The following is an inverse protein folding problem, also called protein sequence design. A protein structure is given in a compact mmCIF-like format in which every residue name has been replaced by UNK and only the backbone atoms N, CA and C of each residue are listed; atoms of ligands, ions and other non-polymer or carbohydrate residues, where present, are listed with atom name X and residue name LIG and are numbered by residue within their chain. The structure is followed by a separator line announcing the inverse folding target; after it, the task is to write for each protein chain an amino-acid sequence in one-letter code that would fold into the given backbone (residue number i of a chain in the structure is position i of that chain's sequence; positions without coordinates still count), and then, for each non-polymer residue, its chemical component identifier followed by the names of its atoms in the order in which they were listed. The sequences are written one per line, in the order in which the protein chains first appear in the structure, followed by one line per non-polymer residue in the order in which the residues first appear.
data_IF_963899228575
#
_entry.id   IF_963899228575
#
_cell.length_a   1.000
_cell.length_b   1.000
_cell.length_c   1.000
_cell.angle_alpha   90.00
_cell.angle_beta   90.00
_cell.angle_gamma   90.00
#
_symmetry.space_group_name_H-M   'P 1'
#
loop_
_entity.id
_entity.type
_entity.pdbx_description
1 polymer ?
#
# COMPACT_ATOMS: atom_id res chain seq x y z
N UNK A 1 1.64 -3.71 44.27
CA UNK A 1 0.38 -3.55 44.09
C UNK A 1 -0.02 -2.13 45.12
N UNK A 2 0.12 -0.86 45.05
CA UNK A 2 -0.52 0.11 45.84
C UNK A 2 -0.82 0.75 44.68
N UNK A 3 -2.41 1.13 45.35
CA UNK A 3 -3.65 1.77 44.72
C UNK A 3 -3.28 3.39 45.57
N UNK A 4 -3.25 4.41 44.31
CA UNK A 4 -3.44 5.36 44.71
C UNK A 4 -4.97 6.10 44.03
N UNK A 5 -5.57 6.46 44.62
CA UNK A 5 -7.24 6.65 44.22
C UNK A 5 -6.74 7.90 44.81
N UNK A 6 -6.96 9.06 43.98
CA UNK A 6 -7.55 10.40 44.29
C UNK A 6 -8.05 10.94 43.51
N UNK A 7 -9.70 10.80 43.83
CA UNK A 7 -10.67 11.91 43.32
C UNK A 7 -10.91 12.63 44.26
N UNK A 8 -10.68 13.96 43.38
CA UNK A 8 -11.15 15.55 43.29
C UNK A 8 -11.46 16.00 42.33
N UNK A 9 -12.39 16.01 41.79
CA UNK A 9 -14.09 17.41 42.00
C UNK A 9 -13.39 18.15 41.41
N UNK A 10 -13.57 18.92 40.21
CA UNK A 10 -14.61 19.65 39.94
C UNK A 10 -14.06 20.95 40.28
N UNK A 11 -13.92 21.75 39.34
CA UNK A 11 -14.21 22.84 38.96
C UNK A 11 -14.66 23.37 37.32
N UNK A 12 -15.51 23.42 37.29
CA UNK A 12 -16.23 24.38 35.57
C UNK A 12 -15.53 25.89 35.30
N UNK A 13 -15.34 25.95 34.29
CA UNK A 13 -14.63 27.59 34.18
C UNK A 13 -15.93 27.39 32.88
N UNK A 14 -16.54 28.27 32.32
CA UNK A 14 -17.25 28.39 31.75
C UNK A 14 -16.61 29.80 31.05
N UNK A 15 -16.08 30.06 29.41
CA UNK A 15 -16.01 31.17 29.09
C UNK A 15 -16.84 31.03 27.64
N UNK A 16 -17.25 31.80 27.15
CA UNK A 16 -18.73 32.10 26.42
C UNK A 16 -17.78 33.23 25.18
N UNK A 17 -18.81 32.66 24.07
CA UNK A 17 -19.12 33.33 22.88
C UNK A 17 -17.93 34.07 21.79
N UNK A 18 -18.75 34.21 20.54
CA UNK A 18 -18.16 34.84 19.39
C UNK A 18 -18.04 33.65 18.51
N UNK A 19 -18.93 33.80 17.81
CA UNK A 19 -19.24 34.56 16.50
C UNK A 19 -18.81 35.29 15.26
N UNK A 20 -18.42 34.49 14.56
CA UNK A 20 -18.74 35.09 12.97
C UNK A 20 -16.92 35.54 12.47
N UNK A 21 -16.80 35.64 11.23
CA UNK A 21 -17.50 35.68 9.74
C UNK A 21 -16.57 34.92 8.67
N UNK A 22 -17.02 34.43 7.47
CA UNK A 22 -16.78 34.08 6.65
C UNK A 22 -16.18 35.28 5.32
N UNK A 23 -15.27 34.98 5.02
CA UNK A 23 -14.68 35.84 3.93
C UNK A 23 -14.65 34.98 2.67
N UNK A 24 -15.49 35.08 1.86
CA UNK A 24 -15.45 35.04 0.25
C UNK A 24 -14.38 34.30 -0.66
N UNK A 25 -14.38 33.19 -1.23
CA UNK A 25 -13.12 32.82 -2.42
C UNK A 25 -13.64 33.80 -3.69
N UNK A 26 -12.44 34.72 -3.96
CA UNK A 26 -12.01 35.15 -4.65
C UNK A 26 -11.95 34.24 -5.78
N UNK A 27 -12.98 34.30 -7.25
CA UNK A 27 -12.64 33.20 -8.10
C UNK A 27 -12.36 34.18 -9.36
N UNK A 28 -11.06 33.96 -9.42
CA UNK A 28 -10.29 34.61 -10.67
C UNK A 28 -11.16 33.48 -11.91
N UNK A 29 -11.29 33.82 -12.79
CA UNK A 29 -11.96 33.65 -13.90
C UNK A 29 -10.63 34.14 -14.84
N UNK A 30 -9.67 33.35 -15.33
CA UNK A 30 -8.48 33.36 -16.78
C UNK A 30 -9.03 32.24 -17.31
N UNK A 31 -9.51 33.02 -18.78
CA UNK A 31 -9.11 32.07 -19.97
C UNK A 31 -8.72 30.90 -20.26
N UNK A 32 -9.84 29.87 -21.07
CA UNK A 32 -9.13 28.62 -21.76
C UNK A 32 -9.46 29.09 -22.87
N UNK A 33 -7.35 29.47 -23.36
CA UNK A 33 -7.53 29.65 -24.79
C UNK A 33 -7.52 28.08 -25.62
N UNK A 34 -8.69 27.82 -26.31
CA UNK A 34 -8.80 26.60 -26.98
C UNK A 34 -7.70 26.46 -28.37
N UNK A 35 -6.97 26.03 -28.32
CA UNK A 35 -5.63 25.88 -30.02
C UNK A 35 -6.41 24.73 -30.25
N UNK A 36 -6.74 24.90 -31.57
CA UNK A 36 -7.00 23.27 -32.21
C UNK A 36 -6.46 22.65 -32.90
N UNK A 37 -6.64 21.03 -31.88
CA UNK A 37 -5.68 20.23 -32.41
C UNK A 37 -6.19 19.56 -33.82
N UNK A 38 -4.93 19.80 -34.92
CA UNK A 38 -4.88 19.69 -36.32
C UNK A 38 -4.69 18.12 -35.94
N UNK A 39 -5.72 17.09 -36.15
CA UNK A 39 -6.42 16.01 -36.58
C UNK A 39 -5.35 15.32 -38.07
N UNK A 40 -3.95 14.86 -37.95
CA UNK A 40 -3.60 14.20 -39.00
C UNK A 40 -4.22 12.96 -39.11
N UNK A 41 -4.88 11.80 -39.98
CA UNK A 41 -5.07 10.46 -39.94
C UNK A 41 -3.79 9.93 -40.61
N UNK A 42 -3.25 9.17 -40.01
CA UNK A 42 -2.04 8.54 -40.37
C UNK A 42 -2.82 6.92 -40.76
N UNK A 43 -2.83 6.73 -41.99
CA UNK A 43 -2.99 5.36 -42.36
C UNK A 43 -2.18 4.11 -42.37
N UNK A 44 -2.58 3.40 -41.52
CA UNK A 44 -1.70 2.31 -40.90
C UNK A 44 -1.92 1.14 -42.30
N UNK A 45 -1.26 0.09 -42.54
CA UNK A 45 -1.49 -0.61 -43.63
C UNK A 45 -2.12 -2.16 -43.00
N UNK A 46 -2.72 -3.13 -43.57
CA UNK A 46 -3.56 -3.91 -43.00
C UNK A 46 -2.54 -5.35 -42.60
N UNK A 47 -2.54 -5.94 -41.77
CA UNK A 47 -1.19 -7.10 -41.63
C UNK A 47 -1.89 -8.05 -42.34
N UNK A 48 -1.52 -8.73 -43.41
CA UNK A 48 -2.47 -10.07 -44.27
C UNK A 48 -2.04 -11.33 -43.51
N UNK A 49 -3.43 -11.79 -42.78
CA UNK A 49 -3.10 -13.12 -42.52
C UNK A 49 -2.95 -14.32 -43.29
N UNK A 50 -1.76 -14.47 -43.31
CA UNK A 50 -1.58 -16.03 -44.19
C UNK A 50 -2.37 -17.12 -43.30
N UNK A 51 -2.88 -17.72 -43.60
CA UNK A 51 -3.34 -19.22 -43.14
C UNK A 51 -2.43 -20.45 -43.79
N UNK A 52 -1.66 -21.16 -42.84
CA UNK A 52 -1.39 -22.52 -43.36
C UNK A 52 -1.35 -23.16 -42.06
N UNK A 53 -2.51 -24.38 -42.53
CA UNK A 53 -2.19 -25.33 -41.83
C UNK A 53 -1.67 -26.39 -42.61
N UNK A 54 -0.71 -26.91 -41.63
CA UNK A 54 0.04 -28.19 -42.42
C UNK A 54 0.83 -29.04 -40.90
N UNK A 55 0.05 -30.19 -40.52
CA UNK A 55 -0.03 -31.34 -40.65
C UNK A 55 1.49 -31.49 -39.84
N UNK A 56 1.42 -32.71 -38.27
CA UNK A 56 2.66 -32.61 -37.98
C UNK A 56 2.56 -34.39 -37.91
N UNK A 57 3.53 -34.94 -38.18
CA UNK A 57 3.37 -36.64 -37.94
C UNK A 57 4.68 -36.75 -36.14
N UNK A 58 3.97 -37.46 -35.99
CA UNK A 58 4.23 -38.07 -34.43
C UNK A 58 5.38 -39.22 -34.36
N UNK A 59 6.54 -39.02 -34.27
CA UNK A 59 7.79 -39.89 -34.28
C UNK A 59 7.83 -39.57 -32.72
N UNK A 60 7.70 -40.55 -31.73
CA UNK A 60 7.85 -40.75 -30.54
C UNK A 60 9.25 -41.41 -30.49
N UNK A 61 10.33 -40.79 -30.11
CA UNK A 61 11.61 -41.23 -29.55
C UNK A 61 11.93 -40.99 -28.20
N UNK A 62 11.76 -42.63 -27.71
CA UNK A 62 11.84 -42.74 -25.96
C UNK A 62 13.27 -42.49 -25.51
N UNK A 63 14.03 -41.30 -25.15
CA UNK A 63 14.86 -41.05 -24.69
C UNK A 63 15.06 -41.36 -23.27
N UNK A 64 15.84 -41.68 -22.76
CA UNK A 64 16.29 -42.33 -20.87
C UNK A 64 16.21 -41.12 -20.39
N UNK A 65 14.86 -41.47 -19.25
CA UNK A 65 14.75 -40.40 -18.06
C UNK A 65 16.03 -40.58 -17.38
N UNK A 66 17.03 -39.85 -17.57
CA UNK A 66 17.74 -39.24 -16.70
C UNK A 66 18.06 -37.81 -16.50
N UNK A 67 16.86 -36.98 -15.47
CA UNK A 67 16.07 -35.65 -15.63
C UNK A 67 16.62 -35.74 -13.64
N UNK A 68 17.85 -35.54 -13.64
CA UNK A 68 18.59 -34.82 -12.22
C UNK A 68 17.37 -33.64 -12.00
N UNK A 69 16.62 -33.49 -12.00
CA UNK A 69 15.72 -32.21 -12.15
C UNK A 69 16.29 -31.54 -10.35
N UNK A 70 16.29 -30.26 -10.42
CA UNK A 70 16.67 -29.61 -8.84
C UNK A 70 15.23 -29.36 -8.39
N UNK A 71 15.23 -30.68 -7.21
CA UNK A 71 13.96 -30.46 -6.55
C UNK A 71 13.44 -29.18 -6.22
N UNK A 72 11.99 -29.08 -6.41
CA UNK A 72 10.90 -27.89 -6.53
C UNK A 72 11.04 -27.01 -5.10
N UNK A 73 11.18 -27.76 -4.04
CA UNK A 73 11.43 -27.41 -2.72
C UNK A 73 12.52 -26.30 -2.26
N UNK A 74 13.73 -26.78 -3.67
CA UNK A 74 14.76 -25.47 -3.09
C UNK A 74 14.63 -23.69 -3.59
N UNK A 75 14.07 -23.76 -4.65
CA UNK A 75 13.03 -22.49 -5.28
C UNK A 75 12.20 -21.78 -4.29
N UNK A 76 11.35 -22.73 -3.56
CA UNK A 76 10.41 -21.84 -2.85
C UNK A 76 10.94 -21.57 -1.26
N UNK A 77 12.07 -22.13 -1.15
CA UNK A 77 12.84 -21.42 0.42
C UNK A 77 13.07 -20.22 0.19
N UNK A 78 13.95 -20.33 -1.15
CA UNK A 78 14.94 -19.07 -1.45
C UNK A 78 13.94 -17.75 -1.22
N UNK A 79 12.64 -17.53 -2.12
CA UNK A 79 12.13 -16.72 -2.58
C UNK A 79 10.91 -16.23 -0.87
N UNK A 80 10.72 -17.60 -0.47
CA UNK A 80 9.92 -17.20 1.30
C UNK A 80 11.12 -16.58 1.78
N UNK A 81 11.91 -16.72 2.62
CA UNK A 81 13.98 -16.31 3.01
C UNK A 81 13.43 -14.98 2.48
N UNK A 82 13.57 -14.23 1.13
CA UNK A 82 13.34 -12.72 0.83
C UNK A 82 12.51 -12.35 1.24
N UNK A 83 11.67 -12.78 1.00
CA UNK A 83 10.06 -11.48 1.46
C UNK A 83 10.05 -11.59 2.55
N UNK A 84 10.44 -12.82 3.64
CA UNK A 84 10.73 -12.14 5.38
C UNK A 84 11.75 -11.15 5.65
N UNK A 85 13.05 -11.28 4.88
CA UNK A 85 13.92 -10.44 5.17
C UNK A 85 13.48 -8.81 4.83
N UNK A 86 12.70 -8.65 3.37
CA UNK A 86 12.29 -7.50 3.03
C UNK A 86 11.63 -6.62 3.98
N UNK A 87 10.58 -7.95 4.62
CA UNK A 87 9.16 -6.98 5.49
C UNK A 87 10.32 -6.97 6.77
N UNK A 88 11.31 -7.69 7.30
CA UNK A 88 12.03 -7.30 8.51
C UNK A 88 12.59 -5.76 8.29
N UNK A 89 13.11 -5.54 6.92
CA UNK A 89 13.75 -4.03 6.43
C UNK A 89 12.80 -3.18 6.91
N UNK A 90 11.55 -3.21 6.79
CA UNK A 90 10.39 -2.08 6.31
C UNK A 90 9.42 -2.55 8.38
N UNK A 91 9.77 -3.46 8.97
CA UNK A 91 9.01 -3.28 10.35
C UNK A 91 10.38 -2.36 11.05
N UNK A 92 11.64 -2.36 10.41
CA UNK A 92 12.87 -1.67 11.33
C UNK A 92 12.11 -0.09 11.23
N UNK A 93 12.27 0.07 9.48
CA UNK A 93 12.16 1.64 9.60
C UNK A 93 10.64 2.15 10.01
N UNK A 94 9.75 1.37 9.97
CA UNK A 94 8.79 2.12 10.64
C UNK A 94 8.34 2.04 12.28
N UNK A 95 9.67 1.31 13.02
CA UNK A 95 9.85 1.30 14.39
C UNK A 95 10.88 2.60 14.58
N UNK A 96 11.47 2.67 13.89
CA UNK A 96 12.27 4.02 13.92
C UNK A 96 12.16 5.45 13.45
N UNK A 97 10.99 5.40 12.46
CA UNK A 97 10.19 6.54 12.09
C UNK A 97 9.12 6.78 13.35
N UNK A 98 8.58 5.67 14.08
CA UNK A 98 7.33 5.76 14.81
C UNK A 98 8.11 6.14 16.34
N UNK A 99 9.11 5.73 16.61
CA UNK A 99 10.43 5.89 17.93
C UNK A 99 10.71 7.47 17.84
N UNK A 100 11.06 7.90 16.50
CA UNK A 100 10.97 9.53 16.29
C UNK A 100 9.91 10.65 16.28
N UNK A 101 9.21 10.05 15.98
CA UNK A 101 7.65 10.52 16.32
C UNK A 101 7.22 10.91 17.27
N UNK A 102 7.37 9.46 18.19
CA UNK A 102 6.47 10.16 19.44
C UNK A 102 7.95 10.56 21.09
N UNK A 103 8.84 10.72 20.44
CA UNK A 103 10.58 10.64 21.17
C UNK A 103 9.87 9.36 22.43
N UNK A 104 10.04 8.24 22.06
CA UNK A 104 10.12 6.84 22.84
C UNK A 104 11.28 6.37 22.39
N UNK A 105 11.81 5.11 23.56
CA UNK A 105 12.49 3.82 23.05
C UNK A 105 11.91 3.17 21.92
N UNK A 106 12.82 3.08 20.28
CA UNK A 106 12.26 1.68 20.07
C UNK A 106 12.06 -0.01 20.66
N UNK A 107 12.50 0.28 21.82
CA UNK A 107 11.80 -0.63 22.37
C UNK A 107 10.72 -1.09 23.75
N UNK A 108 9.65 0.04 23.22
CA UNK A 108 8.38 0.31 23.90
C UNK A 108 7.50 0.05 22.59
N UNK A 109 8.33 -0.40 21.31
CA UNK A 109 7.32 -0.44 19.96
C UNK A 109 7.07 -1.72 19.89
N UNK A 110 6.32 -2.51 19.81
CA UNK A 110 5.78 -3.94 19.43
C UNK A 110 5.03 -3.96 17.79
N UNK A 111 5.61 -5.23 17.44
CA UNK A 111 4.86 -5.20 16.31
C UNK A 111 3.52 -5.93 16.71
N UNK A 112 2.23 -5.61 16.29
CA UNK A 112 1.18 -6.49 16.09
C UNK A 112 0.69 -7.34 14.89
N UNK A 113 0.95 -6.50 13.95
CA UNK A 113 0.98 -7.27 12.53
C UNK A 113 1.80 -6.55 11.48
N UNK A 114 2.13 -7.59 10.61
CA UNK A 114 2.87 -7.35 8.93
C UNK A 114 2.57 -8.06 8.14
N UNK A 115 2.50 -7.49 7.33
CA UNK A 115 2.14 -8.70 5.74
C UNK A 115 2.26 -7.99 4.53
N UNK A 116 2.77 -8.69 3.74
CA UNK A 116 2.21 -8.22 2.43
C UNK A 116 0.74 -7.88 1.86
N UNK A 117 0.55 -7.30 0.90
CA UNK A 117 -1.23 -7.37 0.86
C UNK A 117 -0.76 -6.19 -0.76
N UNK A 118 -2.25 -6.39 -1.42
CA UNK A 118 -2.19 -5.66 -2.73
C UNK A 118 -3.48 -4.65 -2.05
N UNK A 119 -2.87 -3.31 -2.54
CA UNK A 119 -3.68 -2.19 -2.01
C UNK A 119 -4.87 -2.22 -3.25
N UNK A 120 -6.18 -1.77 -3.11
CA UNK A 120 -7.24 -1.49 -3.96
C UNK A 120 -7.04 -0.45 -4.74
N UNK A 121 -6.15 0.61 -4.57
CA UNK A 121 -6.22 2.02 -5.34
C UNK A 121 -4.30 2.31 -5.43
N UNK A 122 -4.28 3.49 -5.76
CA UNK A 122 -3.00 4.16 -5.71
C UNK A 122 -3.38 5.05 -4.37
N UNK A 123 -4.02 5.31 -3.62
CA UNK A 123 -3.81 5.78 -2.47
C UNK A 123 -2.88 4.57 -1.46
N UNK A 124 -2.86 3.11 -1.14
CA UNK A 124 -2.00 2.63 -0.68
C UNK A 124 -3.05 2.30 0.50
N UNK A 125 -3.97 2.49 0.57
CA UNK A 125 -4.83 2.38 1.90
C UNK A 125 -4.92 3.66 2.54
N UNK A 126 -4.32 4.79 2.55
CA UNK A 126 -4.23 6.15 3.15
C UNK A 126 -4.48 7.32 2.30
N UNK A 127 -5.73 7.17 1.94
CA UNK A 127 -6.40 8.15 1.33
C UNK A 127 -6.30 10.00 1.86
N UNK A 128 -5.82 10.08 1.00
CA UNK A 128 -6.35 12.24 1.14
C UNK A 128 -7.40 12.77 0.64
N UNK A 129 -7.79 13.79 1.58
CA UNK A 129 -8.97 14.25 1.16
C UNK A 129 -8.62 15.19 0.69
N UNK A 130 -9.69 15.22 -1.08
CA UNK A 130 -9.80 16.20 -2.39
C UNK A 130 -8.83 15.49 -3.13
N UNK A 131 -7.83 14.52 -2.89
CA UNK A 131 -7.47 13.67 -4.06
C UNK A 131 -8.06 12.64 -4.99
N UNK A 132 -7.90 12.46 -5.80
CA UNK A 132 -8.49 11.70 -7.04
C UNK A 132 -7.20 10.47 -7.35
N UNK A 133 -7.02 8.61 -7.34
CA UNK A 133 -6.23 8.00 -6.92
C UNK A 133 -6.35 6.77 -8.45
N UNK A 134 -5.98 6.54 -8.32
CA UNK A 134 -5.71 5.45 -9.65
C UNK A 134 -6.51 4.32 -9.37
N UNK A 135 -7.15 3.04 -9.72
CA UNK A 135 -8.13 2.51 -9.84
C UNK A 135 -7.56 0.90 -9.75
N UNK A 136 -5.85 1.04 -9.39
CA UNK A 136 -5.00 0.28 -9.90
C UNK A 136 -4.68 -0.76 -8.79
N UNK A 137 -4.64 -2.09 -8.57
CA UNK A 137 -3.91 -2.78 -7.93
C UNK A 137 -2.68 -2.69 -7.87
N UNK A 138 -2.20 -2.43 -6.42
CA UNK A 138 -1.00 -1.95 -5.60
C UNK A 138 -0.16 -2.63 -5.27
N UNK A 139 0.75 -4.24 -5.34
CA UNK A 139 1.59 -4.59 -4.47
C UNK A 139 1.88 -3.85 -3.07
N UNK A 140 2.41 -4.20 -2.01
CA UNK A 140 2.38 -2.95 -1.19
C UNK A 140 2.51 -4.86 -0.26
N UNK A 141 2.36 -3.47 1.26
CA UNK A 141 2.37 -4.18 2.69
C UNK A 141 2.05 -3.24 3.99
N UNK A 142 1.63 -3.93 4.64
CA UNK A 142 0.78 -2.84 5.99
C UNK A 142 1.51 -3.56 6.87
N UNK A 143 1.96 -2.44 7.99
CA UNK A 143 2.89 -3.18 9.05
C UNK A 143 1.70 -2.44 10.51
N UNK A 144 1.07 -2.66 11.41
CA UNK A 144 0.56 -2.70 12.94
C UNK A 144 1.63 -2.68 13.42
N UNK A 145 2.17 -1.59 14.12
CA UNK A 145 2.87 -1.08 15.17
C UNK A 145 1.85 -0.93 16.98
N UNK A 146 2.32 -1.18 17.61
CA UNK A 146 1.78 -1.39 18.86
C UNK A 146 2.74 -0.64 19.56
N UNK A 147 1.89 1.08 20.83
CA UNK A 147 2.51 1.71 22.04
C UNK A 147 1.69 1.52 22.74
N UNK A 148 1.72 1.03 24.17
CA UNK A 148 0.99 0.63 25.63
C UNK A 148 -0.35 0.33 24.51
N UNK A 149 -1.68 1.03 24.57
CA UNK A 149 -2.92 1.12 23.87
C UNK A 149 -3.44 1.13 22.77
N UNK A 150 -2.71 1.93 21.69
CA UNK A 150 -2.65 2.52 20.32
C UNK A 150 -1.58 1.74 19.72
N UNK A 151 -2.77 1.62 17.99
CA UNK A 151 -2.14 0.80 17.02
C UNK A 151 -1.47 2.26 15.92
N UNK A 152 -1.11 2.01 15.57
CA UNK A 152 -0.13 2.65 14.90
C UNK A 152 0.24 2.32 13.35
N UNK A 153 -0.62 2.77 12.16
CA UNK A 153 -0.22 2.02 10.31
C UNK A 153 0.20 2.52 9.71
N UNK A 154 1.34 1.34 9.16
CA UNK A 154 2.09 2.11 8.41
C UNK A 154 2.08 1.28 7.19
N UNK A 155 1.94 2.00 5.95
CA UNK A 155 1.85 1.20 4.57
C UNK A 155 2.96 1.81 3.93
N UNK A 156 3.01 0.61 2.53
CA UNK A 156 3.82 0.95 1.36
C UNK A 156 3.48 0.22 0.48
N UNK A 157 4.28 0.37 -0.39
CA UNK A 157 4.10 -0.85 -2.16
C UNK A 157 4.76 -0.19 -2.87
N UNK A 158 5.01 -0.74 -4.14
CA UNK A 158 6.30 -1.14 -4.87
C UNK A 158 7.68 -0.60 -4.50
N UNK A 159 8.12 -1.47 -3.25
CA UNK A 159 9.57 -1.13 -2.47
C UNK A 159 9.85 0.26 -2.25
N UNK A 160 8.84 0.83 -1.43
CA UNK A 160 9.13 2.45 -1.40
C UNK A 160 9.43 1.82 0.54
N UNK A 161 9.65 3.17 1.26
CA UNK A 161 9.65 3.01 2.38
C UNK A 161 8.36 3.04 3.05
N UNK A 162 8.37 2.49 4.50
CA UNK A 162 6.81 2.43 4.96
C UNK A 162 6.64 4.34 5.38
N UNK A 163 5.09 4.56 4.98
CA UNK A 163 4.73 5.47 5.31
C UNK A 163 3.74 5.50 6.73
N UNK A 164 3.99 6.82 7.46
CA UNK A 164 2.86 6.58 8.45
C UNK A 164 1.67 7.16 8.33
N UNK A 165 0.42 5.93 8.25
CA UNK A 165 -0.98 6.81 8.23
C UNK A 165 -1.83 6.78 9.42
N UNK A 166 -2.37 8.10 9.69
CA UNK A 166 -3.14 8.24 10.47
C UNK A 166 -4.43 8.24 10.11
N UNK A 167 -4.93 7.59 9.27
CA UNK A 167 -6.48 7.80 8.96
C UNK A 167 -6.41 6.76 7.59
N UNK A 168 -6.43 5.15 7.89
CA UNK A 168 -6.51 4.31 7.01
C UNK A 168 -7.77 3.73 6.57
N UNK A 169 -7.94 3.53 4.74
CA UNK A 169 -9.49 3.07 4.38
C UNK A 169 -9.72 2.10 5.34
N UNK A 170 -11.20 2.04 5.18
CA UNK A 170 -11.82 0.75 5.49
C UNK A 170 -11.72 0.47 4.52
N UNK A 171 -11.18 -1.05 4.41
CA UNK A 171 -10.83 -2.27 3.13
C UNK A 171 -10.03 -1.63 2.30
N UNK A 172 -8.88 -1.01 2.96
CA UNK A 172 -7.93 -0.71 1.98
C UNK A 172 -7.43 -1.43 1.10
N UNK A 173 -7.28 -2.58 1.59
CA UNK A 173 -6.36 -3.72 0.88
C UNK A 173 -7.42 -5.07 0.68
N UNK A 174 -7.13 -6.20 -0.28
CA UNK A 174 -7.59 -7.36 -0.17
C UNK A 174 -7.56 -8.12 0.56
N UNK A 175 -8.48 -8.68 1.52
CA UNK A 175 -7.93 -9.88 2.34
C UNK A 175 -7.83 -10.97 1.82
N UNK A 176 -6.66 -11.64 2.15
CA UNK A 176 -6.64 -13.30 1.51
C UNK A 176 -7.75 -13.73 2.35
N UNK A 177 -8.17 -14.40 1.20
CA UNK A 177 -9.68 -15.00 1.39
C UNK A 177 -9.58 -16.29 2.16
N UNK A 178 -9.61 -16.36 3.42
CA UNK A 178 -9.52 -17.27 4.05
C UNK A 178 -10.58 -18.41 3.81
N UNK A 179 -10.28 -19.23 2.83
CA UNK A 179 -11.07 -20.44 2.48
C UNK A 179 -11.21 -21.50 3.24
#
# INVERSE_FOLDING_TARGET
MKKYVWSFIFIISIIACGASQGMSVTQERMSADIVPIVTTRVSFPTPTQTKSATESPNLRVELPTQSTQPTEESMTNLSVVRTQTQLSIYISQAKTDLASLLEIPESDISVKQSQFVTWRDGSIGCPKPGMMYTQALVPGYLIELKVGKKIYHYHGGNNRPPVFCNKPARGGYLPETRS
#
